data_IF_953306379589
#
_entry.id   IF_953306379589
#
_cell.length_a   1.000
_cell.length_b   1.000
_cell.length_c   1.000
_cell.angle_alpha   90.00
_cell.angle_beta   90.00
_cell.angle_gamma   90.00
#
_symmetry.space_group_name_H-M   'P 1'
#
loop_
_entity.id
_entity.type
_entity.pdbx_description
1 polymer ?
#
# COMPACT_ATOMS: atom_id res chain seq x y z
N UNK A 1 -24.63 -12.99 10.84
CA UNK A 1 -23.03 -13.16 10.83
C UNK A 1 -22.60 -14.05 9.31
N UNK A 2 -21.98 -13.06 8.39
CA UNK A 2 -21.22 -13.95 7.52
C UNK A 2 -19.99 -14.42 7.97
N UNK A 3 -19.69 -15.64 7.54
CA UNK A 3 -19.12 -16.66 7.80
C UNK A 3 -17.44 -16.04 7.34
N UNK A 4 -16.27 -16.83 8.08
CA UNK A 4 -15.16 -16.06 7.62
C UNK A 4 -14.36 -16.87 6.77
N UNK A 5 -14.83 -16.61 5.27
CA UNK A 5 -14.00 -17.95 4.14
C UNK A 5 -13.08 -16.82 3.90
N UNK A 6 -11.64 -16.92 4.74
CA UNK A 6 -10.94 -15.84 3.99
C UNK A 6 -10.61 -16.34 2.80
N UNK A 7 -10.65 -15.26 1.60
CA UNK A 7 -10.63 -15.08 0.27
C UNK A 7 -9.19 -15.65 -0.14
N UNK A 8 -8.91 -16.82 -0.20
CA UNK A 8 -7.51 -17.88 -0.65
C UNK A 8 -7.22 -17.08 -2.11
N UNK A 9 -6.63 -15.69 -1.86
CA UNK A 9 -5.88 -15.16 -3.11
C UNK A 9 -4.82 -15.64 -3.55
N UNK A 10 -4.31 -15.68 -4.73
CA UNK A 10 -3.31 -16.76 -5.16
C UNK A 10 -1.98 -15.82 -4.83
N UNK A 11 -1.00 -16.80 -4.47
CA UNK A 11 0.56 -16.30 -4.12
C UNK A 11 1.13 -15.33 -4.71
N UNK A 12 0.99 -13.77 -4.50
CA UNK A 12 1.63 -12.42 -5.48
C UNK A 12 3.12 -13.09 -5.31
N UNK A 13 3.67 -12.99 -6.12
CA UNK A 13 5.22 -12.94 -7.00
C UNK A 13 6.08 -11.57 -6.25
N UNK A 14 5.27 -10.66 -5.64
CA UNK A 14 5.85 -9.11 -5.41
C UNK A 14 7.21 -9.03 -4.64
N UNK A 15 7.60 -10.18 -4.16
CA UNK A 15 9.17 -10.10 -3.93
C UNK A 15 10.48 -10.77 -4.71
N UNK A 16 9.82 -11.83 -5.83
CA UNK A 16 10.96 -12.59 -6.37
C UNK A 16 10.80 -13.98 -5.84
N UNK A 17 11.63 -14.79 -6.41
CA UNK A 17 11.81 -16.09 -5.30
C UNK A 17 13.34 -16.37 -5.99
N UNK A 18 13.94 -17.28 -5.09
CA UNK A 18 15.08 -18.37 -5.68
C UNK A 18 16.33 -17.45 -4.77
N UNK A 19 17.43 -17.40 -5.24
CA UNK A 19 18.65 -16.70 -4.52
C UNK A 19 18.04 -15.26 -4.47
N UNK A 20 17.60 -14.74 -5.59
CA UNK A 20 17.08 -13.42 -5.48
C UNK A 20 16.28 -13.07 -5.10
N UNK A 21 15.54 -14.12 -4.01
CA UNK A 21 14.52 -13.16 -3.11
C UNK A 21 14.62 -11.90 -2.60
N UNK A 22 13.64 -10.88 -2.37
CA UNK A 22 14.12 -9.77 -2.01
C UNK A 22 14.03 -10.27 -0.68
N UNK A 23 15.43 -9.54 -0.16
CA UNK A 23 15.87 -9.55 1.72
C UNK A 23 14.79 -8.94 2.58
N UNK A 24 14.36 -7.89 1.69
CA UNK A 24 13.45 -7.00 2.56
C UNK A 24 11.57 -7.63 2.91
N UNK A 25 11.08 -9.03 2.46
CA UNK A 25 9.83 -9.00 1.87
C UNK A 25 9.09 -8.95 3.53
N UNK A 26 9.81 -9.39 4.32
CA UNK A 26 8.86 -9.27 5.72
C UNK A 26 9.39 -8.04 6.34
N UNK A 27 10.57 -7.73 6.09
CA UNK A 27 10.38 -5.99 6.66
C UNK A 27 9.54 -5.31 6.14
N UNK A 28 8.71 -5.17 4.49
CA UNK A 28 7.94 -4.14 3.78
C UNK A 28 6.66 -4.78 4.45
N UNK A 29 6.62 -5.99 4.52
CA UNK A 29 5.29 -6.38 5.20
C UNK A 29 4.59 -5.83 6.29
N UNK A 30 6.07 -6.00 7.44
CA UNK A 30 5.82 -4.96 8.57
C UNK A 30 5.61 -3.72 8.86
N UNK A 31 6.47 -2.87 7.67
CA UNK A 31 6.05 -1.73 7.65
C UNK A 31 4.61 -1.37 7.18
N UNK A 32 4.44 -2.03 6.39
CA UNK A 32 3.07 -1.76 5.13
C UNK A 32 2.07 -2.10 6.09
N UNK A 33 1.96 -3.27 6.93
CA UNK A 33 0.68 -3.57 7.72
C UNK A 33 0.83 -2.12 9.12
N UNK A 34 1.90 -2.16 9.74
CA UNK A 34 2.08 -0.82 10.62
C UNK A 34 1.46 0.62 10.29
N UNK A 35 1.92 1.13 8.81
CA UNK A 35 1.60 2.15 8.65
C UNK A 35 0.22 2.24 8.09
N UNK A 36 -0.34 1.39 7.79
CA UNK A 36 -1.96 1.29 7.08
C UNK A 36 -2.61 1.34 8.18
N UNK A 37 -2.60 0.13 9.13
CA UNK A 37 -3.25 0.40 10.20
C UNK A 37 -3.02 1.97 11.02
N UNK A 38 -1.82 2.22 11.37
CA UNK A 38 -2.32 3.18 12.30
C UNK A 38 -2.47 4.93 11.45
N UNK A 39 -2.11 4.70 10.21
CA UNK A 39 -2.79 5.73 9.58
C UNK A 39 -4.30 5.65 9.17
N UNK A 40 -5.16 4.52 8.91
CA UNK A 40 -6.32 4.56 8.46
C UNK A 40 -6.93 4.41 10.18
N UNK A 41 -6.74 3.88 11.31
CA UNK A 41 -7.04 3.99 12.61
C UNK A 41 -6.98 5.95 13.29
N UNK A 42 -5.84 6.68 13.20
CA UNK A 42 -5.64 7.75 13.44
C UNK A 42 -6.25 9.00 12.46
N UNK A 43 -6.54 8.56 11.25
CA UNK A 43 -6.92 9.39 10.42
C UNK A 43 -8.46 8.31 9.51
N UNK A 44 -9.45 8.80 10.77
CA UNK A 44 -10.61 7.96 9.77
C UNK A 44 -11.45 8.20 8.91
N UNK A 45 -11.44 9.67 8.19
CA UNK A 45 -12.06 10.58 7.32
C UNK A 45 -10.62 10.84 6.18
N UNK A 46 -9.64 10.09 6.35
CA UNK A 46 -8.60 10.37 5.32
C UNK A 46 -9.15 10.60 3.76
N UNK A 47 -9.08 11.12 3.30
CA UNK A 47 -9.60 11.20 1.74
C UNK A 47 -8.61 11.85 1.10
N UNK A 48 -8.72 11.48 -0.59
CA UNK A 48 -7.73 11.96 -1.77
C UNK A 48 -8.65 13.57 -1.91
N UNK A 49 -7.70 14.68 -1.88
CA UNK A 49 -8.26 16.10 -2.49
C UNK A 49 -7.76 16.34 -3.77
N UNK A 50 -7.49 15.24 -4.63
CA UNK A 50 -7.46 15.31 -5.97
C UNK A 50 -7.92 13.94 -6.68
N UNK A 51 -8.16 14.40 -8.04
CA UNK A 51 -8.83 13.47 -9.12
C UNK A 51 -7.63 12.47 -9.40
N UNK A 52 -8.23 11.47 -8.83
CA UNK A 52 -6.90 9.78 -9.01
C UNK A 52 -6.67 9.33 -10.19
N UNK A 53 -7.22 10.21 -11.38
CA UNK A 53 -6.89 9.82 -12.75
C UNK A 53 -5.42 11.03 -12.70
N UNK A 54 -5.33 11.94 -11.65
CA UNK A 54 -4.98 12.72 -12.13
C UNK A 54 -3.74 13.03 -10.79
N UNK A 55 -3.31 12.02 -10.19
CA UNK A 55 -2.37 11.96 -8.70
C UNK A 55 -1.06 11.64 -10.27
N UNK A 56 -0.17 12.61 -9.97
CA UNK A 56 1.32 12.91 -10.19
C UNK A 56 2.17 11.87 -10.19
N UNK A 57 2.44 10.93 -10.98
CA UNK A 57 3.49 9.63 -10.72
C UNK A 57 5.18 9.97 -11.06
N UNK A 58 5.79 9.75 -10.70
CA UNK A 58 7.43 9.53 -11.00
C UNK A 58 7.97 9.23 -12.10
N UNK A 59 8.08 10.19 -12.86
CA UNK A 59 9.06 10.33 -14.08
C UNK A 59 10.01 8.60 -14.27
N UNK A 60 10.32 7.96 -15.18
CA UNK A 60 11.88 7.16 -15.28
C UNK A 60 12.29 6.48 -13.78
N UNK A 61 11.08 5.69 -12.93
CA UNK A 61 11.86 5.05 -12.14
C UNK A 61 11.28 3.52 -12.38
N UNK A 62 12.11 2.82 -12.19
CA UNK A 62 12.08 1.36 -12.06
C UNK A 62 10.75 0.47 -10.78
N UNK A 63 10.63 1.24 -9.91
CA UNK A 63 9.28 1.22 -8.89
C UNK A 63 8.49 2.27 -9.07
N UNK A 64 7.20 1.98 -9.52
CA UNK A 64 5.75 2.97 -9.69
C UNK A 64 5.31 3.45 -8.22
N UNK A 65 4.68 4.60 -8.25
CA UNK A 65 4.47 5.01 -7.29
C UNK A 65 3.60 6.21 -7.42
N UNK A 66 3.14 7.09 -7.15
CA UNK A 66 2.74 8.70 -6.72
C UNK A 66 3.54 9.13 -6.50
N UNK A 67 4.41 10.27 -7.22
CA UNK A 67 5.03 11.63 -6.44
C UNK A 67 4.40 12.09 -5.92
N UNK A 68 2.92 12.61 -5.26
CA UNK A 68 2.68 13.30 -4.48
C UNK A 68 1.09 12.53 -4.26
N UNK A 69 0.70 12.71 -2.73
CA UNK A 69 -0.85 11.93 -2.88
C UNK A 69 -1.47 13.29 -1.79
N UNK A 70 -1.89 14.08 -2.57
CA UNK A 70 -2.58 15.17 -1.65
C UNK A 70 -3.77 14.29 -0.64
N UNK A 71 -4.22 14.72 0.48
CA UNK A 71 -5.12 14.19 1.43
C UNK A 71 -5.44 15.43 2.06
N UNK A 72 -6.91 14.83 3.09
CA UNK A 72 -7.44 15.63 3.80
C UNK A 72 -7.92 15.00 4.42
N UNK A 73 -7.84 15.40 6.53
CA UNK A 73 -8.11 14.82 7.20
C UNK A 73 -8.50 15.83 8.26
N UNK A 74 -9.45 15.25 9.18
CA UNK A 74 -9.88 16.32 10.18
C UNK A 74 -8.78 16.25 11.34
N UNK A 75 -8.19 17.96 11.05
CA UNK A 75 -7.46 18.09 12.61
C UNK A 75 -6.77 17.12 13.54
#
# INVERSE_FOLDING_TARGET
MPSSEAIRLPKRRRFGHGPHHCLGDQLARIELRTLLTTMLHRFPDLHLTADPEHIPTHQHRVVHGPARLPVDFTP
#
